data_IF_277996318846
#
_entry.id   IF_277996318846
#
_cell.length_a   1.000
_cell.length_b   1.000
_cell.length_c   1.000
_cell.angle_alpha   90.00
_cell.angle_beta   90.00
_cell.angle_gamma   90.00
#
_symmetry.space_group_name_H-M   'P 1'
#
loop_
_entity.id
_entity.type
_entity.pdbx_description
1 polymer ?
#
# COMPACT_ATOMS: atom_id res chain seq x y z
N UNK A 1 22.52 -11.96 -104.09
CA UNK A 1 23.86 -12.11 -102.50
C UNK A 1 24.52 -10.53 -102.48
N UNK A 2 25.02 -10.05 -103.58
CA UNK A 2 25.36 -8.87 -102.80
C UNK A 2 24.48 -7.86 -101.84
N UNK A 3 23.60 -7.78 -102.04
CA UNK A 3 22.62 -7.13 -100.86
C UNK A 3 22.78 -7.48 -99.66
N UNK A 4 22.92 -8.35 -99.12
CA UNK A 4 22.40 -9.25 -98.07
C UNK A 4 24.58 -9.23 -97.57
N UNK A 5 25.20 -9.23 -98.23
CA UNK A 5 26.71 -8.93 -97.62
C UNK A 5 26.88 -7.39 -97.32
N UNK A 6 26.47 -6.79 -97.94
CA UNK A 6 26.01 -5.21 -97.39
C UNK A 6 25.30 -4.83 -95.93
N UNK A 7 24.42 -5.19 -96.55
CA UNK A 7 23.52 -5.29 -94.75
C UNK A 7 24.33 -5.66 -93.44
N UNK A 8 24.51 -7.68 -93.98
CA UNK A 8 25.47 -8.06 -93.17
C UNK A 8 26.70 -7.39 -92.43
N UNK A 9 27.48 -6.60 -93.19
CA UNK A 9 28.56 -5.61 -93.27
C UNK A 9 28.39 -4.60 -92.28
N UNK A 10 27.28 -3.90 -92.56
CA UNK A 10 26.41 -2.83 -91.82
C UNK A 10 26.13 -3.23 -90.54
N UNK A 11 25.52 -4.55 -90.07
CA UNK A 11 25.40 -4.66 -89.15
C UNK A 11 26.47 -5.00 -88.40
N UNK A 12 27.41 -5.89 -88.88
CA UNK A 12 28.82 -5.94 -88.19
C UNK A 12 29.43 -4.56 -87.36
N UNK A 13 29.37 -4.10 -88.30
CA UNK A 13 29.91 -2.39 -87.75
C UNK A 13 29.62 -1.73 -86.60
N UNK A 14 27.82 -2.12 -86.68
CA UNK A 14 27.15 -1.63 -85.69
C UNK A 14 26.94 -1.86 -83.83
N UNK A 15 27.46 -3.61 -84.03
CA UNK A 15 27.72 -3.72 -83.25
C UNK A 15 29.27 -3.76 -82.04
N UNK A 16 29.70 -2.97 -82.59
CA UNK A 16 31.10 -2.44 -81.82
C UNK A 16 31.32 -1.41 -81.12
N UNK A 17 30.09 -0.84 -80.91
CA UNK A 17 29.56 0.28 -80.10
C UNK A 17 29.15 0.49 -78.60
N UNK A 18 28.79 -0.98 -78.32
CA UNK A 18 27.90 -1.26 -76.81
C UNK A 18 29.52 -1.52 -75.94
N UNK A 19 30.19 -0.83 -75.41
CA UNK A 19 30.97 -0.76 -74.14
C UNK A 19 30.99 0.56 -73.86
N UNK A 20 30.02 0.82 -73.22
CA UNK A 20 29.90 2.50 -72.54
C UNK A 20 29.63 2.55 -71.29
N UNK A 21 29.38 1.24 -70.08
CA UNK A 21 29.10 1.14 -68.86
C UNK A 21 30.69 1.37 -68.32
N UNK A 22 31.02 2.19 -67.87
CA UNK A 22 32.11 2.54 -66.98
C UNK A 22 31.74 3.10 -64.85
N UNK A 23 32.39 2.24 -64.35
CA UNK A 23 31.90 2.40 -63.19
C UNK A 23 31.90 3.95 -62.62
N UNK A 24 30.74 4.77 -62.36
CA UNK A 24 31.42 6.24 -61.80
C UNK A 24 31.95 6.29 -60.55
N UNK A 25 33.41 6.63 -60.35
CA UNK A 25 34.14 6.92 -59.32
C UNK A 25 34.32 8.34 -59.29
N UNK A 26 33.20 9.54 -59.17
CA UNK A 26 33.78 10.76 -58.26
C UNK A 26 34.23 10.52 -57.04
N UNK A 27 35.16 11.20 -57.00
CA UNK A 27 35.82 11.39 -55.49
C UNK A 27 35.09 12.45 -54.70
N UNK A 28 34.71 13.42 -55.39
CA UNK A 28 33.33 14.52 -54.47
C UNK A 28 32.03 14.17 -54.14
N UNK A 29 31.89 13.45 -54.83
CA UNK A 29 30.38 12.41 -54.21
C UNK A 29 30.82 11.65 -53.27
N UNK A 30 31.77 11.15 -53.12
CA UNK A 30 32.11 9.77 -51.95
C UNK A 30 32.67 10.61 -50.77
N UNK A 31 33.44 11.72 -51.00
CA UNK A 31 34.56 12.81 -50.01
C UNK A 31 32.73 13.31 -49.14
N UNK A 32 32.05 13.61 -50.08
CA UNK A 32 30.62 14.35 -49.37
C UNK A 32 29.76 13.45 -48.64
N UNK A 33 29.81 12.07 -49.59
CA UNK A 33 28.85 11.24 -48.31
C UNK A 33 29.68 10.59 -47.38
N UNK A 34 30.83 10.49 -47.34
CA UNK A 34 31.69 9.85 -46.17
C UNK A 34 31.80 11.77 -44.74
N UNK A 35 31.60 12.59 -45.13
CA UNK A 35 31.59 13.64 -44.23
C UNK A 35 29.85 13.57 -43.50
N UNK A 36 29.36 12.83 -44.09
CA UNK A 36 27.24 13.29 -43.99
C UNK A 36 27.40 12.71 -42.68
N UNK A 37 28.15 11.55 -42.23
CA UNK A 37 27.83 10.56 -40.97
C UNK A 37 28.55 10.44 -39.94
N UNK A 38 30.24 10.15 -40.28
CA UNK A 38 31.04 9.91 -39.04
C UNK A 38 32.16 10.02 -39.59
N UNK A 39 32.57 9.62 -40.88
CA UNK A 39 33.72 9.98 -41.23
C UNK A 39 34.79 11.22 -41.22
N UNK A 40 35.86 11.02 -41.35
CA UNK A 40 36.59 12.69 -40.65
C UNK A 40 36.42 13.75 -41.41
N UNK A 41 36.29 14.55 -41.10
CA UNK A 41 36.10 16.29 -41.62
C UNK A 41 37.70 16.32 -42.41
N UNK A 42 37.94 15.89 -43.38
CA UNK A 42 39.71 16.64 -43.85
C UNK A 42 39.37 17.74 -45.39
N UNK A 43 40.16 18.28 -44.74
CA UNK A 43 40.24 20.07 -45.64
C UNK A 43 40.78 19.30 -47.09
N UNK A 44 41.71 18.05 -47.13
CA UNK A 44 42.27 17.62 -48.50
C UNK A 44 41.62 16.84 -48.99
N UNK A 45 39.79 16.55 -48.72
CA UNK A 45 38.80 16.03 -49.38
C UNK A 45 37.57 16.88 -50.00
N UNK A 46 38.07 18.11 -49.93
CA UNK A 46 37.05 19.04 -50.81
C UNK A 46 37.52 19.26 -51.92
N UNK A 47 36.63 19.00 -52.82
CA UNK A 47 36.74 18.92 -54.49
C UNK A 47 35.69 19.37 -54.72
N UNK A 48 35.78 20.67 -55.48
CA UNK A 48 36.90 20.59 -56.75
C UNK A 48 37.74 21.22 -55.69
N UNK A 49 39.29 21.35 -55.59
CA UNK A 49 40.22 21.80 -55.09
C UNK A 49 40.97 23.14 -55.23
N UNK A 50 41.70 24.06 -54.86
CA UNK A 50 41.53 24.92 -55.30
C UNK A 50 42.54 25.51 -56.74
N UNK A 51 43.52 24.09 -56.81
CA UNK A 51 44.54 23.99 -57.63
C UNK A 51 45.61 24.67 -57.53
N UNK A 52 46.92 24.63 -58.67
CA UNK A 52 47.57 25.78 -58.73
C UNK A 52 47.34 27.45 -59.02
N UNK A 53 48.02 27.79 -57.62
CA UNK A 53 47.49 29.28 -57.57
C UNK A 53 46.37 29.69 -57.36
N UNK A 54 45.62 28.61 -56.57
CA UNK A 54 44.35 28.87 -56.23
C UNK A 54 43.34 29.07 -57.85
N UNK A 55 43.38 28.93 -59.33
CA UNK A 55 43.03 28.91 -60.46
C UNK A 55 41.89 28.53 -60.96
N UNK A 56 40.83 27.32 -60.23
CA UNK A 56 40.31 26.55 -60.28
C UNK A 56 38.88 27.06 -60.34
N UNK A 57 38.24 27.54 -61.40
CA UNK A 57 37.22 28.28 -61.45
C UNK A 57 36.18 27.67 -60.32
N UNK A 58 36.23 26.03 -60.85
CA UNK A 58 34.71 25.17 -60.29
C UNK A 58 35.33 25.36 -58.29
N UNK A 59 35.89 25.42 -57.84
CA UNK A 59 36.72 25.92 -56.77
C UNK A 59 36.32 27.09 -56.30
N UNK A 60 36.02 28.41 -56.98
CA UNK A 60 35.79 29.51 -56.44
C UNK A 60 34.40 29.67 -56.48
N UNK A 61 33.72 28.70 -57.56
CA UNK A 61 32.50 28.75 -57.81
C UNK A 61 31.33 28.02 -56.72
N UNK A 62 32.02 27.20 -56.11
CA UNK A 62 31.72 26.11 -55.25
C UNK A 62 31.64 26.38 -53.58
N UNK A 63 32.96 26.54 -53.16
CA UNK A 63 33.80 26.73 -52.17
C UNK A 63 34.31 28.37 -51.79
N UNK A 64 34.95 29.16 -52.81
CA UNK A 64 35.34 30.31 -52.62
C UNK A 64 34.51 31.76 -52.76
N UNK A 65 33.30 31.60 -53.25
CA UNK A 65 32.49 32.37 -53.40
C UNK A 65 31.79 32.53 -52.62
N UNK A 66 30.71 31.71 -51.80
CA UNK A 66 29.73 31.65 -51.41
C UNK A 66 29.87 31.07 -49.71
N UNK A 67 30.85 30.03 -49.97
CA UNK A 67 31.22 29.14 -48.69
C UNK A 67 32.85 28.61 -48.53
N UNK A 68 33.28 30.20 -48.02
CA UNK A 68 34.97 30.24 -47.96
C UNK A 68 35.18 29.38 -46.57
N UNK A 69 34.20 29.17 -45.74
CA UNK A 69 34.96 28.87 -44.24
C UNK A 69 34.48 27.69 -44.28
N UNK A 70 33.37 27.12 -45.05
CA UNK A 70 32.87 25.88 -44.90
C UNK A 70 33.80 24.45 -44.56
N UNK A 71 34.89 24.58 -45.42
CA UNK A 71 35.64 23.42 -45.31
C UNK A 71 36.60 23.56 -43.66
N UNK A 72 36.04 25.06 -43.30
CA UNK A 72 37.50 25.10 -42.10
C UNK A 72 36.58 24.84 -40.49
N UNK A 73 35.43 24.54 -40.36
CA UNK A 73 34.49 24.14 -39.41
C UNK A 73 33.94 22.68 -39.59
N UNK A 74 34.37 21.80 -38.40
CA UNK A 74 33.68 20.21 -38.63
C UNK A 74 31.47 20.70 -38.30
N UNK A 75 30.91 20.49 -39.49
CA UNK A 75 29.76 20.78 -39.23
C UNK A 75 29.11 19.51 -39.03
N UNK A 76 29.70 17.93 -38.86
CA UNK A 76 29.57 17.14 -38.95
C UNK A 76 28.13 16.70 -37.47
N UNK A 77 27.04 16.22 -37.49
CA UNK A 77 26.26 16.36 -36.45
C UNK A 77 26.88 15.85 -35.19
N UNK A 78 27.01 14.24 -35.39
CA UNK A 78 27.87 13.41 -34.41
C UNK A 78 29.91 13.67 -34.52
N UNK A 79 30.41 14.75 -34.73
CA UNK A 79 31.53 15.00 -34.64
C UNK A 79 31.36 15.01 -32.64
N UNK A 80 33.02 15.36 -32.01
CA UNK A 80 32.72 15.26 -30.84
C UNK A 80 32.47 16.39 -29.67
N UNK A 81 32.59 17.63 -31.09
CA UNK A 81 31.61 19.05 -30.77
C UNK A 81 30.20 18.66 -31.50
N UNK A 82 29.71 18.19 -32.49
CA UNK A 82 29.08 17.87 -33.10
C UNK A 82 27.34 18.23 -32.55
N UNK A 83 26.23 18.84 -32.66
CA UNK A 83 24.76 19.28 -32.37
C UNK A 83 24.22 18.02 -31.96
N UNK A 84 24.34 17.40 -32.87
CA UNK A 84 23.64 15.52 -31.80
C UNK A 84 24.28 15.28 -31.04
N UNK A 85 25.49 14.69 -30.76
CA UNK A 85 26.85 14.50 -29.92
C UNK A 85 26.14 15.28 -28.23
N UNK A 86 25.84 16.42 -28.45
CA UNK A 86 25.88 17.33 -27.49
C UNK A 86 24.19 17.23 -26.81
N UNK A 87 23.35 16.97 -27.83
CA UNK A 87 21.72 16.60 -27.40
C UNK A 87 21.54 15.00 -26.83
N UNK A 88 22.95 14.21 -27.15
CA UNK A 88 23.13 13.12 -26.99
C UNK A 88 23.37 13.40 -25.27
N UNK A 89 24.64 13.83 -25.04
CA UNK A 89 25.29 13.92 -23.56
C UNK A 89 24.46 14.57 -22.70
N UNK A 90 23.52 15.88 -23.08
CA UNK A 90 22.35 16.40 -22.59
C UNK A 90 21.18 15.58 -22.15
N UNK A 91 20.80 14.68 -23.30
CA UNK A 91 19.66 13.46 -23.32
C UNK A 91 20.19 12.71 -21.64
N UNK A 92 21.28 12.12 -22.15
CA UNK A 92 21.95 11.58 -20.70
C UNK A 92 22.17 11.66 -19.18
N UNK A 93 22.97 13.42 -19.47
CA UNK A 93 22.39 14.13 -17.96
C UNK A 93 21.07 14.18 -17.43
N UNK A 94 20.02 14.73 -18.08
CA UNK A 94 18.59 14.73 -18.21
C UNK A 94 18.27 13.05 -17.54
N UNK A 95 18.35 12.13 -18.38
CA UNK A 95 18.02 10.47 -17.57
C UNK A 95 18.62 10.81 -16.30
N UNK A 96 19.84 10.56 -15.66
CA UNK A 96 19.80 10.81 -14.39
C UNK A 96 18.81 11.31 -13.55
N UNK A 97 18.72 12.67 -13.80
CA UNK A 97 17.91 13.63 -13.12
C UNK A 97 16.25 12.59 -13.25
N UNK A 98 16.16 12.90 -14.63
CA UNK A 98 14.59 11.57 -13.95
C UNK A 98 14.73 10.23 -13.71
N UNK A 99 16.02 9.70 -13.57
CA UNK A 99 16.04 8.62 -12.40
C UNK A 99 15.97 8.96 -11.18
N UNK A 100 17.02 9.98 -10.65
CA UNK A 100 16.52 10.75 -8.75
C UNK A 100 14.85 10.94 -8.79
N UNK A 101 14.51 11.64 -9.84
CA UNK A 101 12.92 12.11 -9.70
C UNK A 101 11.99 11.18 -9.57
N UNK A 102 11.90 9.88 -10.53
CA UNK A 102 11.43 8.39 -10.28
C UNK A 102 11.64 8.13 -9.12
N UNK A 103 12.89 7.85 -8.31
CA UNK A 103 13.01 7.30 -7.27
C UNK A 103 12.61 7.56 -6.06
N UNK A 104 13.00 8.99 -5.92
CA UNK A 104 12.01 10.44 -4.81
C UNK A 104 10.48 9.64 -5.25
N UNK A 105 9.75 10.06 -6.38
CA UNK A 105 8.42 9.66 -6.48
C UNK A 105 7.76 8.30 -5.61
N UNK A 106 8.52 7.25 -6.28
CA UNK A 106 8.26 5.62 -5.88
C UNK A 106 8.95 5.63 -4.33
N UNK A 107 10.05 6.02 -3.67
CA UNK A 107 9.59 6.26 -2.45
C UNK A 107 8.65 6.95 -1.38
N UNK A 108 8.22 8.29 -2.29
CA UNK A 108 7.09 8.63 -1.87
C UNK A 108 5.52 7.99 -1.63
N UNK A 109 5.40 7.15 -3.00
CA UNK A 109 4.49 6.46 -2.82
C UNK A 109 4.04 5.16 -2.03
N UNK A 110 5.91 4.87 -2.09
CA UNK A 110 5.70 3.36 -1.11
C UNK A 110 5.54 4.25 0.71
N UNK A 111 6.08 5.24 0.62
CA UNK A 111 5.55 5.92 1.91
C UNK A 111 4.24 5.44 2.45
N UNK A 112 3.67 6.64 1.46
CA UNK A 112 2.11 7.01 1.18
C UNK A 112 1.37 5.70 1.92
N UNK A 113 1.75 4.53 0.94
CA UNK A 113 0.68 3.24 0.56
C UNK A 113 0.99 2.97 1.88
N UNK A 114 2.57 2.84 2.83
CA UNK A 114 2.66 2.15 4.19
C UNK A 114 2.04 3.22 5.12
N UNK A 115 1.90 4.39 4.85
CA UNK A 115 1.34 5.32 6.38
C UNK A 115 -0.73 4.99 5.83
N UNK A 116 -0.93 4.82 4.93
CA UNK A 116 -2.47 4.19 4.65
C UNK A 116 -2.92 3.63 5.04
N UNK A 117 -1.79 2.16 4.89
CA UNK A 117 -2.02 0.75 5.45
C UNK A 117 -2.20 1.16 6.85
N UNK A 118 -0.95 1.57 7.94
CA UNK A 118 -0.96 1.88 9.30
C UNK A 118 -1.73 2.21 10.14
N UNK A 119 -2.21 3.04 9.32
CA UNK A 119 -3.35 4.26 9.75
C UNK A 119 -4.77 3.44 9.77
N UNK A 120 -5.13 2.89 8.25
CA UNK A 120 -6.67 2.25 7.69
C UNK A 120 -7.17 1.81 8.39
N UNK A 121 -8.60 2.12 9.15
CA UNK A 121 -9.18 1.04 9.71
C UNK A 121 -10.04 0.27 8.37
N UNK A 122 -9.37 -0.41 7.34
CA UNK A 122 -9.76 -1.22 6.60
C UNK A 122 -9.50 -2.23 6.58
N UNK A 123 -7.68 -2.08 7.19
CA UNK A 123 -7.02 -3.33 7.18
C UNK A 123 -7.06 -3.91 8.64
N UNK A 124 -7.68 -3.13 10.10
CA UNK A 124 -8.00 -3.57 11.08
C UNK A 124 -8.59 -4.85 11.31
N UNK A 125 -9.07 -5.73 10.93
CA UNK A 125 -9.36 -7.12 10.84
C UNK A 125 -7.89 -8.15 10.23
N UNK A 126 -7.52 -7.52 9.59
CA UNK A 126 -5.58 -8.40 9.30
C UNK A 126 -4.86 -7.96 10.58
N UNK A 127 -4.94 -6.90 11.56
CA UNK A 127 -4.05 -6.69 12.63
C UNK A 127 -4.11 -8.12 13.17
N UNK A 128 -2.64 -8.66 13.52
CA UNK A 128 -1.97 -9.70 13.98
C UNK A 128 -2.40 -10.14 15.62
N UNK A 129 -2.32 -8.50 16.66
CA UNK A 129 -3.00 -8.55 17.48
C UNK A 129 -4.44 -8.72 17.89
N UNK A 130 -5.01 -8.16 16.98
CA UNK A 130 -6.47 -8.16 17.06
C UNK A 130 -7.07 -9.75 17.03
N UNK A 131 -6.54 -10.48 15.73
CA UNK A 131 -7.08 -11.81 15.48
C UNK A 131 -6.83 -12.68 16.86
N UNK A 132 -5.03 -12.51 17.39
CA UNK A 132 -4.65 -13.20 18.23
C UNK A 132 -5.26 -13.40 19.82
N UNK A 133 -5.41 -11.75 20.07
CA UNK A 133 -5.99 -11.59 21.15
C UNK A 133 -7.68 -11.13 21.63
N UNK A 134 -7.06 -9.77 20.93
CA UNK A 134 -8.80 -8.71 21.01
C UNK A 134 -10.01 -9.04 20.36
N UNK A 135 -10.06 -10.32 19.18
CA UNK A 135 -11.04 -10.54 19.14
C UNK A 135 -11.75 -11.55 19.88
N UNK A 136 -10.92 -11.99 20.37
CA UNK A 136 -11.51 -13.31 21.68
C UNK A 136 -11.83 -12.63 22.71
N UNK A 137 -11.26 -11.94 23.35
CA UNK A 137 -11.96 -11.07 24.42
C UNK A 137 -13.16 -10.07 24.32
N UNK A 138 -13.53 -9.75 23.39
CA UNK A 138 -14.71 -8.59 22.74
C UNK A 138 -15.23 -9.65 22.61
N UNK A 139 -15.33 -10.96 21.71
CA UNK A 139 -16.47 -12.05 21.77
C UNK A 139 -17.88 -11.72 22.69
N UNK A 140 -17.44 -12.19 23.76
CA UNK A 140 -18.93 -11.21 24.68
C UNK A 140 -19.71 -10.60 24.05
N UNK A 141 -18.84 -9.24 23.76
CA UNK A 141 -19.47 -8.04 23.96
C UNK A 141 -20.14 -7.79 22.24
N UNK A 142 -19.16 -8.43 21.15
CA UNK A 142 -19.43 -8.31 20.00
C UNK A 142 -20.96 -9.14 19.36
N UNK A 143 -20.65 -10.48 20.00
CA UNK A 143 -22.05 -11.59 19.51
C UNK A 143 -22.96 -11.73 20.62
N UNK A 144 -22.92 -10.64 21.67
CA UNK A 144 -23.91 -11.26 22.70
C UNK A 144 -25.73 -10.77 21.84
N UNK A 145 -26.20 -11.54 22.48
CA UNK A 145 -28.02 -11.52 22.37
C UNK A 145 -28.45 -10.68 23.40
N UNK A 146 -29.28 -10.39 23.53
CA UNK A 146 -29.98 -9.49 24.35
C UNK A 146 -31.06 -10.45 24.42
N UNK A 147 -31.73 -10.86 24.22
CA UNK A 147 -32.53 -12.62 24.87
C UNK A 147 -32.15 -13.37 25.32
N UNK A 148 -30.80 -13.72 25.04
CA UNK A 148 -29.73 -14.39 25.74
C UNK A 148 -29.18 -14.06 27.21
N UNK A 149 -29.14 -13.06 27.68
CA UNK A 149 -28.48 -12.25 28.74
C UNK A 149 -28.99 -12.89 30.00
N UNK A 150 -30.40 -13.44 30.37
CA UNK A 150 -30.76 -14.02 31.04
C UNK A 150 -31.15 -15.76 31.43
N UNK A 151 -29.97 -16.26 29.95
CA UNK A 151 -29.21 -17.71 29.88
C UNK A 151 -28.53 -17.82 31.26
N UNK A 152 -28.70 -19.03 32.23
CA UNK A 152 -28.06 -19.00 33.40
C UNK A 152 -28.44 -18.33 34.72
N UNK A 153 -29.60 -17.62 34.57
CA UNK A 153 -30.03 -17.21 35.57
C UNK A 153 -31.40 -17.69 36.23
N UNK A 154 -31.45 -17.49 37.52
CA UNK A 154 -32.89 -18.20 37.94
C UNK A 154 -33.85 -17.78 37.35
N UNK A 155 -35.72 -18.02 37.57
CA UNK A 155 -36.70 -17.28 37.00
C UNK A 155 -36.83 -16.26 38.22
N UNK A 156 -36.73 -16.40 39.22
CA UNK A 156 -37.22 -15.42 40.17
C UNK A 156 -35.99 -14.65 40.39
N UNK A 157 -34.82 -15.08 40.07
CA UNK A 157 -33.64 -13.66 40.20
C UNK A 157 -33.61 -12.89 38.51
N UNK A 158 -34.32 -13.44 37.47
CA UNK A 158 -34.44 -12.81 36.37
C UNK A 158 -35.60 -11.91 36.63
N UNK A 159 -36.73 -12.32 37.29
CA UNK A 159 -37.74 -11.52 37.34
C UNK A 159 -37.62 -10.13 38.45
N UNK A 160 -36.71 -10.26 39.18
CA UNK A 160 -36.09 -9.32 40.39
C UNK A 160 -35.20 -8.58 39.45
N UNK A 161 -34.57 -9.01 38.61
CA UNK A 161 -33.52 -7.80 37.60
C UNK A 161 -33.96 -7.52 36.95
N UNK A 162 -35.29 -7.91 35.92
CA UNK A 162 -36.07 -6.84 35.01
C UNK A 162 -36.98 -5.69 36.09
N UNK A 163 -37.45 -6.41 37.47
CA UNK A 163 -38.36 -5.56 37.74
C UNK A 163 -37.22 -3.89 38.03
N UNK A 164 -35.51 -4.31 38.52
CA UNK A 164 -35.29 -2.98 39.03
C UNK A 164 -34.30 -2.59 37.74
N UNK A 165 -34.91 -2.82 36.14
CA UNK A 165 -34.28 -2.81 35.61
C UNK A 165 -32.57 -2.61 35.05
N UNK A 166 -32.26 -3.58 35.87
CA UNK A 166 -30.81 -4.10 35.64
C UNK A 166 -30.42 -4.54 34.41
N UNK A 167 -31.36 -5.62 33.91
CA UNK A 167 -30.87 -6.29 33.03
C UNK A 167 -30.95 -5.55 31.82
N UNK A 168 -31.99 -4.52 31.57
CA UNK A 168 -32.36 -3.49 30.19
C UNK A 168 -30.79 -2.85 30.42
N UNK A 169 -30.37 -2.21 31.55
CA UNK A 169 -29.37 -1.21 31.85
C UNK A 169 -27.90 -1.93 31.22
N UNK A 170 -27.73 -2.91 31.87
CA UNK A 170 -26.83 -3.85 31.32
C UNK A 170 -26.62 -4.25 30.09
N UNK A 171 -27.83 -4.85 29.10
CA UNK A 171 -27.87 -4.35 27.78
C UNK A 171 -27.43 -3.35 26.90
N UNK A 172 -27.96 -2.32 27.21
CA UNK A 172 -27.58 -0.98 26.69
C UNK A 172 -26.42 -0.86 27.02
N UNK A 173 -25.46 -0.92 27.79
CA UNK A 173 -23.90 -0.59 28.41
C UNK A 173 -23.27 -1.36 27.25
N UNK A 174 -23.85 -2.83 26.98
CA UNK A 174 -23.12 -3.77 26.19
C UNK A 174 -23.44 -3.23 24.92
N UNK A 175 -24.29 -2.70 24.06
CA UNK A 175 -24.56 -2.40 22.48
C UNK A 175 -23.67 -0.97 22.72
N UNK A 176 -23.72 0.35 23.68
CA UNK A 176 -23.10 0.75 23.74
C UNK A 176 -21.17 0.65 23.47
N UNK A 177 -20.90 0.23 24.20
CA UNK A 177 -19.61 -0.95 24.00
C UNK A 177 -19.37 -1.12 22.93
N UNK A 178 -20.34 -2.11 22.30
CA UNK A 178 -20.03 -2.63 20.91
C UNK A 178 -19.93 -2.06 19.94
N UNK A 179 -20.64 -1.11 19.99
CA UNK A 179 -20.74 0.44 18.85
C UNK A 179 -19.21 0.86 18.98
N UNK A 180 -18.91 1.67 20.16
CA UNK A 180 -17.42 1.83 20.26
C UNK A 180 -16.29 1.15 20.14
N UNK A 181 -16.51 0.33 20.33
CA UNK A 181 -15.59 -1.18 20.11
C UNK A 181 -15.59 -1.60 18.20
N UNK A 182 -16.52 -1.17 17.39
CA UNK A 182 -16.26 -0.92 16.36
C UNK A 182 -16.42 0.32 15.64
N UNK A 183 -16.83 1.45 16.09
CA UNK A 183 -15.97 2.35 15.36
C UNK A 183 -14.36 2.66 15.76
N UNK A 184 -14.15 2.29 16.83
CA UNK A 184 -12.73 2.35 17.19
C UNK A 184 -11.66 0.91 16.08
N UNK A 185 -12.26 0.17 15.87
CA UNK A 185 -11.72 -1.08 14.84
C UNK A 185 -11.96 -0.33 13.35
N UNK A 186 -13.20 0.19 12.81
CA UNK A 186 -13.10 0.67 11.81
C UNK A 186 -12.56 1.95 11.11
N UNK A 187 -12.40 2.81 12.44
CA UNK A 187 -12.01 4.12 12.04
C UNK A 187 -9.96 4.26 11.84
N UNK A 188 -10.03 5.30 10.99
CA UNK A 188 -8.70 5.47 10.19
C UNK A 188 -7.98 6.40 11.82
N UNK A 189 -6.96 5.45 12.16
CA UNK A 189 -5.96 6.51 13.46
C UNK A 189 -4.84 5.30 12.84
N UNK A 190 -3.30 5.74 13.84
CA UNK A 190 -2.65 4.97 13.96
C UNK A 190 -3.07 3.72 14.18
N UNK A 191 -2.18 2.76 14.38
CA UNK A 191 -1.98 1.08 14.89
C UNK A 191 -2.16 1.29 16.63
N UNK A 192 -1.04 2.23 17.03
CA UNK A 192 -1.08 2.51 18.65
C UNK A 192 -1.73 2.97 19.13
N UNK A 193 -2.54 4.13 18.58
CA UNK A 193 -3.92 4.69 19.30
C UNK A 193 -5.17 3.63 19.23
N UNK A 194 -5.32 2.63 17.92
CA UNK A 194 -6.41 1.69 18.08
C UNK A 194 -6.05 0.95 19.21
N UNK A 195 -4.51 0.33 18.90
CA UNK A 195 -4.24 -0.57 20.70
C UNK A 195 -4.83 0.00 21.97
N UNK A 196 -4.60 1.18 21.99
CA UNK A 196 -4.64 1.69 23.36
C UNK A 196 -6.05 1.53 23.52
N UNK A 197 -6.53 2.19 22.66
CA UNK A 197 -8.64 2.47 22.22
C UNK A 197 -9.27 1.13 22.83
N UNK A 198 -8.13 -0.05 22.22
CA UNK A 198 -8.79 -1.74 22.74
C UNK A 198 -8.46 -1.94 24.04
N UNK A 199 -7.19 -1.65 24.78
CA UNK A 199 -6.94 -1.40 25.88
C UNK A 199 -7.97 -1.13 26.87
N UNK A 200 -8.44 0.35 26.73
CA UNK A 200 -8.77 0.86 27.29
C UNK A 200 -10.33 0.47 27.34
N UNK A 201 -11.30 0.26 26.44
CA UNK A 201 -12.67 -0.45 25.92
C UNK A 201 -12.65 -1.66 26.75
N UNK A 202 -11.64 -2.45 26.86
CA UNK A 202 -11.92 -3.82 26.85
C UNK A 202 -11.54 -3.88 28.47
N UNK A 203 -11.11 -2.79 29.70
CA UNK A 203 -11.06 -2.49 30.54
C UNK A 203 -12.48 -2.53 31.23
N UNK A 204 -12.74 -1.44 30.60
CA UNK A 204 -14.09 -0.85 30.18
C UNK A 204 -15.42 -2.17 30.44
N UNK A 205 -15.04 -2.95 29.44
CA UNK A 205 -15.67 -4.58 29.62
C UNK A 205 -16.02 -5.47 30.84
N UNK A 206 -14.45 -5.28 31.07
CA UNK A 206 -14.29 -6.07 33.06
C UNK A 206 -14.51 -5.25 33.71
N UNK A 207 -14.53 -4.15 34.03
CA UNK A 207 -15.52 -2.98 35.02
C UNK A 207 -16.95 -3.71 34.86
N UNK A 208 -17.53 -3.45 33.64
CA UNK A 208 -19.08 -3.50 33.82
C UNK A 208 -19.58 -5.53 34.02
N UNK A 209 -18.85 -5.87 33.21
CA UNK A 209 -18.81 -7.46 33.71
C UNK A 209 -18.75 -7.88 35.05
N UNK A 210 -17.53 -7.22 35.84
CA UNK A 210 -17.82 -7.34 37.49
C UNK A 210 -19.02 -6.42 37.99
N UNK A 211 -19.50 -5.25 37.41
CA UNK A 211 -20.65 -4.64 38.38
C UNK A 211 -22.00 -5.77 38.21
N UNK A 212 -21.98 -6.67 36.59
CA UNK A 212 -23.03 -7.26 36.56
C UNK A 212 -22.94 -8.60 37.61
N UNK A 213 -21.70 -9.60 37.80
CA UNK A 213 -21.41 -10.14 38.71
C UNK A 213 -22.00 -10.11 39.49
N UNK A 214 -21.63 -8.83 40.61
CA UNK A 214 -22.02 -8.41 41.63
C UNK A 214 -23.67 -8.14 41.70
N UNK A 215 -24.35 -7.48 41.35
CA UNK A 215 -25.95 -7.50 40.98
C UNK A 215 -26.48 -8.55 41.12
N UNK A 216 -25.92 -9.73 40.09
CA UNK A 216 -26.73 -10.69 39.58
C UNK A 216 -26.75 -11.68 41.19
N UNK A 217 -25.03 -11.84 41.66
CA UNK A 217 -25.09 -12.71 43.36
C UNK A 217 -25.46 -11.97 43.93
N UNK A 218 -25.84 -10.38 44.41
CA UNK A 218 -26.22 -9.53 45.34
C UNK A 218 -28.25 -9.77 45.21
N UNK A 219 -29.13 -9.93 43.73
CA UNK A 219 -30.15 -10.29 43.45
C UNK A 219 -30.84 -11.81 44.59
N UNK A 220 -29.55 -12.87 43.86
CA UNK A 220 -29.76 -14.11 44.27
C UNK A 220 -29.49 -14.06 45.86
N UNK A 221 -28.73 -13.79 46.73
CA UNK A 221 -28.56 -13.55 47.89
C UNK A 221 -29.66 -12.50 48.65
N UNK A 222 -30.16 -11.75 48.12
CA UNK A 222 -31.50 -11.62 48.57
C UNK A 222 -32.79 -12.05 48.33
N UNK A 223 -32.69 -12.93 47.56
CA UNK A 223 -33.89 -13.87 47.25
C UNK A 223 -33.81 -15.06 48.89
N UNK A 224 -33.04 -15.62 48.43
CA UNK A 224 -32.49 -16.85 49.31
C UNK A 224 -32.59 -16.10 51.27
N UNK A 225 -32.21 -14.70 51.37
CA UNK A 225 -32.21 -14.14 52.39
C UNK A 225 -34.23 -14.11 52.80
N UNK A 226 -34.53 -13.85 51.73
CA UNK A 226 -36.24 -13.73 51.93
C UNK A 226 -37.25 -14.73 52.10
N UNK A 227 -36.40 -16.09 51.50
CA UNK A 227 -36.95 -17.00 51.25
C UNK A 227 -36.61 -17.88 52.93
N UNK A 228 -35.35 -17.37 53.21
CA UNK A 228 -35.16 -17.72 54.76
C UNK A 228 -36.12 -17.01 55.83
N UNK A 229 -36.49 -15.99 55.61
CA UNK A 229 -37.09 -14.94 56.23
C UNK A 229 -38.66 -15.64 56.20
N UNK A 230 -39.17 -15.88 55.20
CA UNK A 230 -40.40 -16.04 54.93
C UNK A 230 -40.55 -17.64 55.84
N UNK A 231 -39.85 -19.05 55.69
CA UNK A 231 -39.05 -19.92 56.33
C UNK A 231 -39.65 -19.52 58.08
N UNK A 232 -38.72 -19.01 58.49
CA UNK A 232 -38.80 -18.47 60.03
C UNK A 232 -40.35 -17.66 60.04
N UNK A 233 -40.83 -16.72 59.65
CA UNK A 233 -42.36 -16.37 59.98
C UNK A 233 -43.54 -17.40 59.99
N UNK A 234 -43.28 -18.35 58.93
CA UNK A 234 -44.10 -19.52 58.75
C UNK A 234 -43.88 -20.20 59.88
N UNK A 235 -43.49 -20.52 60.53
CA UNK A 235 -43.12 -21.25 62.16
C UNK A 235 -42.52 -22.63 61.76
N UNK A 236 -42.46 -22.93 60.05
CA UNK A 236 -41.69 -24.39 59.42
C UNK A 236 -40.35 -24.07 59.51
N UNK A 237 -39.21 -23.39 60.35
CA UNK A 237 -38.39 -23.38 60.34
C UNK A 237 -38.11 -24.07 61.83
N UNK A 238 -37.68 -25.46 61.50
CA UNK A 238 -37.29 -26.74 62.38
C UNK A 238 -35.78 -26.58 62.78
N UNK A 239 -35.35 -25.89 63.71
CA UNK A 239 -34.37 -25.69 64.43
C UNK A 239 -33.33 -27.51 64.49
N UNK A 240 -32.42 -27.49 63.48
CA UNK A 240 -32.19 -28.85 63.80
C UNK A 240 -31.28 -28.94 65.09
N UNK A 241 -31.37 -30.45 65.92
CA UNK A 241 -31.12 -30.41 67.32
C UNK A 241 -31.73 -29.66 68.85
N UNK A 242 -32.47 -28.55 68.51
CA UNK A 242 -33.48 -28.28 69.52
C UNK A 242 -34.06 -28.91 70.11
N UNK A 243 -33.69 -29.42 71.64
CA UNK A 243 -34.66 -30.32 72.55
C UNK A 243 -34.37 -29.34 74.05
N UNK A 244 -36.18 -29.00 74.64
CA UNK A 244 -36.07 -28.10 75.81
C UNK A 244 -34.76 -28.71 76.81
N UNK A 245 -34.07 -30.20 76.46
CA UNK A 245 -32.84 -30.58 77.20
C UNK A 245 -31.31 -29.58 76.65
N UNK A 246 -31.57 -29.06 75.56
CA UNK A 246 -30.30 -28.64 75.25
C UNK A 246 -30.17 -27.33 75.88
N UNK A 247 -31.48 -26.38 76.04
CA UNK A 247 -31.59 -25.09 76.66
C UNK A 247 -31.30 -25.21 78.50
N UNK A 248 -31.53 -26.36 78.97
CA UNK A 248 -31.27 -26.69 80.03
C UNK A 248 -29.68 -27.00 80.49
N UNK A 249 -28.98 -27.98 79.76
CA UNK A 249 -27.57 -27.97 79.77
C UNK A 249 -26.71 -26.78 79.67
N UNK A 250 -27.09 -25.39 78.79
CA UNK A 250 -26.48 -24.49 78.60
C UNK A 250 -26.46 -23.79 79.74
N UNK A 251 -27.79 -23.66 80.47
CA UNK A 251 -28.14 -22.72 81.74
C UNK A 251 -27.22 -23.59 82.75
N UNK A 252 -27.33 -24.46 82.72
CA UNK A 252 -26.21 -25.10 83.84
C UNK A 252 -24.77 -24.91 83.65
N UNK A 253 -23.96 -25.22 82.52
CA UNK A 253 -23.15 -24.62 81.93
C UNK A 253 -22.56 -23.71 82.14
N UNK A 254 -23.77 -22.26 82.06
CA UNK A 254 -23.22 -20.80 82.45
C UNK A 254 -23.58 -20.53 84.10
N UNK A 255 -24.19 -21.52 84.44
CA UNK A 255 -24.19 -21.20 86.41
C UNK A 255 -22.94 -21.71 86.75
N UNK A 256 -22.27 -22.90 86.33
CA UNK A 256 -21.21 -23.48 86.23
C UNK A 256 -19.54 -22.43 86.23
N UNK A 257 -20.17 -21.62 85.56
CA UNK A 257 -18.93 -20.78 85.22
C UNK A 257 -18.78 -19.50 85.92
N UNK A 258 -20.23 -19.12 86.92
CA UNK A 258 -20.64 -18.26 87.60
C UNK A 258 -20.13 -18.31 89.21
N UNK A 259 -19.63 -19.31 89.24
CA UNK A 259 -19.38 -19.88 90.67
C UNK A 259 -18.00 -19.97 90.64
#
# INVERSE_FOLDING_TARGET
>A
MKKTIVLAGFGLLCCFRLLGQSVVNDEALRYQEQRMVYQQWDQNKFKPSPGFLSLNPYYWLVWGFFHPDYHKTDLRPLSPNGPQTQRLAFVAAMSNTDNHYKLQSDTVKTTALSQVAATSGLVSDLDPLWLLYYKNQFDPVLNFNPVKLSAGLSPQANSKLVSEGTLSWYGNELNMLKQRIQAAHTADMDRGSRILAYYRLLNEYRKLAGVWSVRTSSAQSTLDLAAQQQTLKSNNASVPDWTPQTDISIAKKILQKIQ
#
